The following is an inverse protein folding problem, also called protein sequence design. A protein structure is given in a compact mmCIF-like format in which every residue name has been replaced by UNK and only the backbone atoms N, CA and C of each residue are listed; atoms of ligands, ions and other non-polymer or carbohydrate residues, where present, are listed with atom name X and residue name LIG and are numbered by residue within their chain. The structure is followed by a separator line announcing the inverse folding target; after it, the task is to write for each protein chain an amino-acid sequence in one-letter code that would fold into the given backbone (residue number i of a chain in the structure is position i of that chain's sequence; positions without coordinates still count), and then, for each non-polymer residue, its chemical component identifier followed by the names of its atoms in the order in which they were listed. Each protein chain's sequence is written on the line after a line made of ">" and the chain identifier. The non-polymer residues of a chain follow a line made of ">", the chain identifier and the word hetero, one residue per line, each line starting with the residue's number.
data_IF_210754203855
#
_entry.id   IF_210754203855
#
_cell.length_a   1.000
_cell.length_b   1.000
_cell.length_c   1.000
_cell.angle_alpha   90.00
_cell.angle_beta   90.00
_cell.angle_gamma   90.00
#
_symmetry.space_group_name_H-M   'P 1'
#
loop_
_entity.id
_entity.type
_entity.pdbx_description
1 polymer ?
#
# COMPACT_ATOMS: atom_id res chain seq x y z
N UNK A 1 -40.91 -38.26 46.65
CA UNK A 1 -40.18 -37.55 45.33
C UNK A 1 -40.32 -36.46 44.67
N UNK A 2 -39.17 -36.25 44.82
CA UNK A 2 -38.73 -34.40 44.45
C UNK A 2 -38.19 -34.09 43.04
N UNK A 3 -39.19 -33.46 42.20
CA UNK A 3 -38.79 -33.66 41.16
C UNK A 3 -37.48 -32.52 41.14
N UNK A 4 -36.40 -32.63 39.87
CA UNK A 4 -35.24 -31.33 39.59
C UNK A 4 -35.79 -29.88 39.46
N UNK A 5 -35.83 -29.31 39.87
CA UNK A 5 -36.35 -27.60 39.39
C UNK A 5 -35.41 -27.37 38.72
N UNK A 6 -35.41 -27.35 37.59
CA UNK A 6 -34.41 -26.27 36.27
C UNK A 6 -34.17 -25.22 36.91
N UNK A 7 -32.87 -24.80 36.87
CA UNK A 7 -33.06 -23.66 37.12
C UNK A 7 -33.24 -22.63 35.75
N UNK A 8 -32.96 -21.36 36.04
CA UNK A 8 -33.58 -20.20 35.25
C UNK A 8 -31.77 -19.83 34.40
N UNK A 9 -30.84 -20.37 35.41
CA UNK A 9 -29.50 -20.36 34.79
C UNK A 9 -29.10 -21.42 33.33
N UNK A 10 -29.75 -22.59 33.14
CA UNK A 10 -29.72 -23.36 32.14
C UNK A 10 -30.49 -23.23 30.89
N UNK A 11 -31.54 -22.38 30.77
CA UNK A 11 -32.48 -22.14 30.35
C UNK A 11 -31.55 -20.71 29.18
N UNK A 12 -31.03 -19.83 29.33
CA UNK A 12 -30.08 -18.37 29.46
C UNK A 12 -28.71 -19.00 28.48
N UNK A 13 -28.15 -20.36 28.75
CA UNK A 13 -27.05 -20.95 27.79
C UNK A 13 -27.54 -21.36 26.47
N UNK A 14 -28.74 -21.45 25.70
CA UNK A 14 -29.12 -22.46 24.91
C UNK A 14 -29.40 -20.86 23.51
N UNK A 15 -29.64 -19.58 24.20
CA UNK A 15 -30.15 -18.50 23.46
C UNK A 15 -29.18 -17.71 23.12
N UNK A 16 -27.76 -18.03 22.83
CA UNK A 16 -26.53 -16.95 22.30
C UNK A 16 -27.17 -17.19 21.17
N UNK A 17 -27.28 -16.26 20.49
CA UNK A 17 -27.73 -15.68 18.96
C UNK A 17 -26.04 -16.51 18.25
N UNK A 18 -26.76 -17.31 17.76
CA UNK A 18 -25.54 -17.66 16.41
C UNK A 18 -25.00 -16.62 16.03
N UNK A 19 -24.50 -16.30 16.01
CA UNK A 19 -23.40 -15.00 15.31
C UNK A 19 -23.73 -15.46 14.15
N UNK A 20 -24.61 -15.29 13.12
CA UNK A 20 -24.04 -15.68 11.35
C UNK A 20 -23.18 -14.85 11.53
N UNK A 21 -22.47 -15.49 11.23
CA UNK A 21 -20.51 -14.90 11.12
C UNK A 21 -21.32 -14.26 9.17
N UNK A 22 -20.86 -12.79 9.37
CA UNK A 22 -21.50 -12.05 7.72
C UNK A 22 -19.84 -12.53 7.44
N UNK A 23 -20.67 -13.15 6.26
CA UNK A 23 -19.71 -14.38 5.40
C UNK A 23 -18.67 -13.13 4.66
N UNK A 24 -17.84 -12.71 4.85
CA UNK A 24 -16.88 -11.60 4.92
C UNK A 24 -16.05 -11.59 3.11
N UNK A 25 -16.27 -10.51 2.23
CA UNK A 25 -15.63 -11.18 1.18
C UNK A 25 -14.11 -11.15 0.92
N UNK A 26 -13.93 -9.89 1.76
CA UNK A 26 -12.77 -10.31 1.45
C UNK A 26 -11.63 -11.57 2.16
N UNK A 27 -12.37 -12.34 3.19
CA UNK A 27 -11.85 -13.60 3.47
C UNK A 27 -12.01 -14.15 2.32
N UNK A 28 -12.82 -14.66 1.95
CA UNK A 28 -13.73 -15.35 0.74
C UNK A 28 -12.51 -14.77 -0.76
N UNK A 29 -12.43 -13.79 -0.97
CA UNK A 29 -11.25 -13.44 -1.88
C UNK A 29 -9.84 -13.59 -1.74
N UNK A 30 -9.69 -13.65 -0.73
CA UNK A 30 -8.59 -14.15 -0.04
C UNK A 30 -8.26 -15.59 -0.24
N UNK A 31 -9.05 -16.61 0.42
CA UNK A 31 -8.93 -17.80 0.02
C UNK A 31 -9.20 -18.31 -1.44
N UNK A 32 -9.93 -17.41 -2.25
CA UNK A 32 -10.29 -17.80 -3.82
C UNK A 32 -8.62 -17.65 -4.72
N UNK A 33 -8.00 -16.21 -3.98
CA UNK A 33 -6.73 -15.92 -4.42
C UNK A 33 -5.40 -17.40 -3.88
N UNK A 34 -5.43 -17.34 -2.59
CA UNK A 34 -4.71 -18.54 -2.58
C UNK A 34 -4.56 -19.64 -3.10
N UNK A 35 -5.94 -20.35 -3.55
CA UNK A 35 -5.99 -20.90 -4.60
C UNK A 35 -5.38 -20.77 -5.47
N UNK A 36 -5.82 -20.02 -6.11
CA UNK A 36 -5.22 -19.88 -7.20
C UNK A 36 -3.88 -19.52 -7.72
N UNK A 37 -3.15 -19.31 -7.01
CA UNK A 37 -1.74 -19.19 -6.74
C UNK A 37 -1.05 -20.35 -6.08
N UNK A 38 -1.98 -21.48 -5.73
CA UNK A 38 -1.39 -22.95 -5.11
C UNK A 38 -0.62 -22.22 -3.44
N UNK A 39 -1.01 -21.37 -3.22
CA UNK A 39 -0.61 -21.13 -1.26
C UNK A 39 -1.50 -21.78 -0.49
N UNK A 40 -0.73 -22.15 0.49
CA UNK A 40 -0.98 -23.30 1.39
C UNK A 40 -2.44 -22.20 2.11
N UNK A 41 -3.14 -22.70 3.10
CA UNK A 41 -4.07 -22.04 3.70
C UNK A 41 -4.30 -21.37 4.31
N UNK A 42 -5.31 -20.00 4.97
CA UNK A 42 -4.97 -18.92 5.98
C UNK A 42 -4.75 -19.48 7.32
N UNK A 43 -5.28 -20.97 7.81
CA UNK A 43 -5.06 -21.77 8.89
C UNK A 43 -3.59 -22.21 8.81
N UNK A 44 -2.94 -22.35 7.94
CA UNK A 44 -1.26 -22.99 7.99
C UNK A 44 -0.30 -21.96 8.04
N UNK A 45 -0.95 -20.46 7.56
CA UNK A 45 0.17 -19.35 7.78
C UNK A 45 -0.84 -18.68 8.57
N UNK A 46 -0.23 -18.49 9.94
CA UNK A 46 -0.92 -17.58 10.90
C UNK A 46 -1.13 -15.94 10.09
N UNK A 47 -2.61 -15.40 9.76
CA UNK A 47 -3.16 -14.23 9.43
C UNK A 47 -2.41 -13.89 9.24
N UNK A 48 -1.88 -13.48 7.94
CA UNK A 48 -1.08 -11.84 7.28
C UNK A 48 -1.28 -10.81 7.47
N UNK A 49 -0.72 -10.57 8.44
CA UNK A 49 -0.45 -8.91 9.63
C UNK A 49 -1.11 -7.61 8.36
N UNK A 50 -2.48 -7.59 8.54
CA UNK A 50 -3.00 -6.47 7.76
C UNK A 50 -2.48 -4.92 7.85
N UNK A 51 -1.69 -5.24 8.63
CA UNK A 51 -0.61 -4.12 9.21
C UNK A 51 0.41 -3.83 8.28
N UNK A 52 1.02 -4.83 7.27
CA UNK A 52 1.59 -5.05 6.13
C UNK A 52 1.35 -3.63 4.59
N UNK A 53 0.39 -3.32 4.54
CA UNK A 53 -0.14 -2.19 3.62
C UNK A 53 1.40 -1.16 4.36
N UNK A 54 2.39 -1.12 3.04
CA UNK A 54 2.80 -0.29 2.75
C UNK A 54 2.18 1.46 2.08
N UNK A 55 3.48 2.34 2.47
CA UNK A 55 2.67 3.41 1.76
C UNK A 55 3.87 4.24 0.72
N UNK A 56 3.53 4.38 -0.41
CA UNK A 56 4.80 4.94 -1.22
C UNK A 56 4.03 6.29 -1.40
N UNK A 57 5.11 7.24 -0.89
CA UNK A 57 4.76 9.00 -1.19
C UNK A 57 5.80 9.58 -1.99
N UNK A 58 5.99 10.77 -2.00
CA UNK A 58 6.77 11.73 -2.49
C UNK A 58 6.38 13.41 -2.07
N UNK A 59 7.26 13.70 -1.73
CA UNK A 59 7.52 14.93 -1.22
C UNK A 59 8.26 16.02 -1.64
N UNK A 60 7.53 17.11 -2.35
CA UNK A 60 8.48 18.19 -2.96
C UNK A 60 9.69 19.15 -2.07
N UNK A 61 10.75 19.38 -2.49
CA UNK A 61 12.08 19.63 -1.88
C UNK A 61 12.35 20.80 -2.02
N UNK A 62 12.01 22.18 -1.25
CA UNK A 62 12.38 23.73 -1.79
C UNK A 62 14.05 23.86 -1.06
N UNK A 63 14.83 23.78 -2.47
CA UNK A 63 16.44 24.61 -1.65
C UNK A 63 16.29 26.09 -1.74
N UNK A 64 16.55 26.85 -0.55
CA UNK A 64 16.22 28.26 -0.46
C UNK A 64 17.62 28.83 -0.86
N UNK A 65 18.70 27.95 -1.06
CA UNK A 65 20.03 28.54 -2.05
C UNK A 65 20.13 28.49 -3.11
N UNK A 66 19.31 27.81 -3.86
CA UNK A 66 19.21 27.18 -5.30
C UNK A 66 17.92 26.93 -5.43
N UNK A 67 17.12 27.92 -5.77
CA UNK A 67 14.78 28.08 -5.54
C UNK A 67 14.72 27.38 -7.13
N UNK A 68 15.84 27.79 -8.02
CA UNK A 68 15.70 26.85 -9.69
C UNK A 68 15.64 25.60 -9.29
N UNK A 69 16.59 24.58 -8.55
CA UNK A 69 16.89 23.30 -7.98
C UNK A 69 14.91 22.49 -7.95
N UNK A 70 14.47 21.79 -9.05
CA UNK A 70 13.14 21.06 -8.25
C UNK A 70 14.01 19.54 -8.08
N UNK A 71 13.62 19.30 -7.09
CA UNK A 71 13.96 18.78 -6.09
C UNK A 71 12.93 17.42 -5.17
N UNK A 72 12.93 16.07 -5.42
CA UNK A 72 11.74 15.55 -4.92
C UNK A 72 12.19 13.98 -4.03
N UNK A 73 12.05 14.00 -2.62
CA UNK A 73 11.94 12.90 -1.90
C UNK A 73 11.01 11.62 -2.34
N UNK A 74 11.50 10.48 -2.59
CA UNK A 74 10.53 9.45 -2.21
C UNK A 74 10.89 8.79 -1.51
N UNK A 75 9.46 8.64 -0.40
CA UNK A 75 9.96 7.59 0.91
C UNK A 75 8.64 6.40 0.95
N UNK A 76 8.81 5.46 1.58
CA UNK A 76 7.94 4.32 1.88
C UNK A 76 8.09 3.96 3.32
N UNK A 77 7.14 3.48 3.95
CA UNK A 77 6.81 3.22 4.67
C UNK A 77 5.48 2.03 5.55
N UNK A 78 5.56 1.18 6.08
CA UNK A 78 4.29 0.84 6.79
C UNK A 78 3.78 1.74 7.29
N UNK A 79 2.05 1.67 7.18
CA UNK A 79 1.12 2.43 7.56
C UNK A 79 1.08 3.02 8.48
N UNK A 80 1.41 2.35 9.92
CA UNK A 80 1.58 2.25 11.64
C UNK A 80 2.88 3.74 11.58
N UNK A 81 4.19 3.91 10.99
CA UNK A 81 5.06 4.49 10.38
C UNK A 81 4.92 5.48 9.91
N UNK A 82 3.71 6.27 9.17
CA UNK A 82 3.52 7.23 8.36
C UNK A 82 3.93 8.79 8.82
N UNK A 83 3.09 8.74 10.21
CA UNK A 83 3.39 10.09 10.90
C UNK A 83 4.72 10.50 11.60
N UNK A 84 5.11 9.10 11.75
CA UNK A 84 6.86 9.09 12.19
C UNK A 84 7.80 9.67 11.20
N UNK A 85 7.20 9.07 10.43
CA UNK A 85 8.30 9.51 9.11
C UNK A 85 8.13 10.50 8.73
N UNK A 86 7.33 11.12 8.89
CA UNK A 86 6.93 12.39 8.08
C UNK A 86 7.46 13.51 9.19
N UNK A 87 6.97 13.44 10.56
CA UNK A 87 7.88 14.29 10.84
C UNK A 87 9.28 14.27 11.04
N UNK A 88 9.94 13.08 11.24
CA UNK A 88 11.37 13.18 11.15
C UNK A 88 12.05 13.65 9.77
N UNK A 89 10.87 13.36 8.52
CA UNK A 89 11.61 14.35 7.49
C UNK A 89 11.27 16.05 7.20
N UNK A 90 10.31 15.81 8.02
CA UNK A 90 10.63 17.47 8.27
C UNK A 90 11.27 17.71 9.01
N UNK A 91 12.16 17.53 10.20
CA UNK A 91 12.61 17.95 10.85
C UNK A 91 13.99 18.08 10.24
N UNK A 92 14.33 16.65 9.28
CA UNK A 92 15.66 16.81 8.68
C UNK A 92 15.76 18.22 7.84
N UNK A 93 14.55 18.10 6.84
CA UNK A 93 14.83 19.28 5.42
C UNK A 93 13.86 20.62 6.05
N UNK A 94 13.00 20.79 7.25
CA UNK A 94 12.60 22.06 7.71
C UNK A 94 10.87 21.72 7.08
N UNK A 95 10.05 21.66 8.15
CA UNK A 95 8.66 21.89 7.82
C UNK A 95 8.40 22.89 7.09
N UNK A 96 8.67 23.83 6.86
CA UNK A 96 8.31 24.70 5.71
C UNK A 96 9.28 24.76 4.19
N UNK A 97 10.15 23.96 4.34
CA UNK A 97 10.48 23.17 3.03
C UNK A 97 10.21 22.26 2.49
N UNK A 98 9.35 21.36 3.05
CA UNK A 98 9.15 20.03 2.38
C UNK A 98 7.42 19.99 2.23
N UNK A 99 6.64 19.53 1.56
CA UNK A 99 5.35 19.27 0.67
C UNK A 99 5.02 17.91 0.49
N UNK A 100 4.11 17.51 1.09
CA UNK A 100 3.52 16.14 0.53
C UNK A 100 2.36 15.83 -0.84
N UNK A 101 3.14 15.49 -1.86
CA UNK A 101 2.59 15.87 -3.46
C UNK A 101 1.84 14.79 -3.57
N UNK A 102 2.05 13.67 -3.03
CA UNK A 102 1.88 12.19 -3.79
C UNK A 102 1.82 11.19 -2.45
N UNK A 103 0.91 10.31 -2.00
CA UNK A 103 1.00 9.53 -1.71
C UNK A 103 -0.12 8.42 -1.43
N UNK A 104 -0.26 7.09 -1.75
CA UNK A 104 -0.52 5.97 -2.23
C UNK A 104 -0.33 4.52 -1.18
N UNK A 105 -1.13 3.42 -0.79
CA UNK A 105 -1.29 2.46 -0.64
C UNK A 105 -0.26 1.74 -1.49
N UNK A 106 0.73 1.01 -1.50
CA UNK A 106 1.22 -0.02 -2.51
C UNK A 106 1.96 -1.19 -1.82
N UNK A 107 1.49 -2.51 -2.57
CA UNK A 107 2.25 -3.87 -2.09
C UNK A 107 3.54 -3.81 -1.98
N UNK A 108 4.20 -3.02 -2.66
CA UNK A 108 5.65 -3.29 -2.52
C UNK A 108 6.35 -1.22 -2.22
N UNK A 109 6.39 -0.88 -1.47
CA UNK A 109 7.38 0.72 -1.42
C UNK A 109 8.12 0.81 -2.67
N UNK A 110 9.42 -0.62 -1.89
CA UNK A 110 10.75 -0.84 -2.56
C UNK A 110 10.58 -0.37 -4.27
N UNK A 111 9.35 -1.70 -4.68
CA UNK A 111 9.19 -1.68 -6.00
C UNK A 111 8.52 -0.69 -6.56
N UNK A 112 7.90 0.00 -6.07
CA UNK A 112 7.26 1.37 -6.68
C UNK A 112 8.51 2.51 -6.68
N UNK A 113 9.36 2.75 -5.83
CA UNK A 113 10.63 3.21 -5.79
C UNK A 113 11.56 3.17 -7.06
N UNK A 114 11.72 1.77 -6.97
CA UNK A 114 12.68 1.63 -8.51
C UNK A 114 11.58 1.74 -9.80
N UNK A 115 10.60 1.69 -9.76
CA UNK A 115 9.49 2.20 -11.19
C UNK A 115 10.07 3.51 -11.57
N UNK A 116 9.31 4.45 -10.64
CA UNK A 116 10.09 5.65 -10.60
C UNK A 116 11.57 6.54 -10.61
N UNK A 117 12.49 5.53 -9.89
CA UNK A 117 13.38 5.99 -10.41
C UNK A 117 13.81 5.95 -11.49
N UNK A 118 13.40 4.41 -12.54
CA UNK A 118 13.92 3.83 -13.62
C UNK A 118 13.42 5.26 -14.67
N UNK A 119 12.59 5.69 -14.55
CA UNK A 119 11.68 6.30 -15.40
C UNK A 119 12.30 7.73 -15.72
N UNK A 120 12.61 8.17 -14.44
CA UNK A 120 13.05 9.25 -14.34
C UNK A 120 14.95 9.28 -15.01
N UNK A 121 15.09 8.08 -14.70
CA UNK A 121 16.84 7.82 -15.12
C UNK A 121 16.76 7.55 -16.38
N UNK A 122 15.51 7.66 -16.90
CA UNK A 122 15.48 7.30 -18.71
C UNK A 122 15.46 8.90 -19.60
N UNK A 123 14.64 9.29 -18.37
CA UNK A 123 14.48 10.71 -18.73
C UNK A 123 16.39 12.25 -18.66
N UNK A 124 17.24 11.14 -18.17
CA UNK A 124 18.42 11.70 -18.01
C UNK A 124 18.10 12.37 -16.43
N UNK A 125 17.19 12.49 -15.59
CA UNK A 125 17.59 12.88 -13.95
C UNK A 125 18.21 12.25 -13.17
N UNK A 126 18.67 12.99 -12.27
CA UNK A 126 19.79 12.78 -10.81
C UNK A 126 18.62 12.24 -9.93
N UNK A 127 18.86 10.79 -10.09
CA UNK A 127 18.09 9.60 -9.48
C UNK A 127 19.05 9.46 -7.89
N UNK A 128 19.77 9.67 -6.92
CA UNK A 128 20.52 9.55 -5.84
C UNK A 128 19.79 9.34 -4.58
N UNK A 129 19.94 7.57 -3.84
CA UNK A 129 18.98 7.29 -3.07
C UNK A 129 17.72 7.53 -2.97
N UNK A 130 17.14 8.44 -2.50
CA UNK A 130 15.61 8.65 -2.18
C UNK A 130 14.90 9.92 -3.22
N UNK A 131 16.34 10.53 -3.69
CA UNK A 131 16.55 12.24 -4.01
C UNK A 131 16.25 11.84 -5.70
N UNK A 132 15.22 12.59 -6.25
CA UNK A 132 15.09 12.79 -7.56
C UNK A 132 15.21 14.36 -7.60
N UNK A 133 16.30 14.85 -8.69
CA UNK A 133 16.23 16.11 -9.39
C UNK A 133 16.36 16.32 -10.41
N UNK A 134 15.08 17.35 -11.03
CA UNK A 134 15.22 17.50 -12.41
C UNK A 134 16.37 18.30 -13.13
N UNK A 135 16.42 17.87 -14.21
CA UNK A 135 17.65 19.55 -14.67
C UNK A 135 17.66 20.65 -14.89
N UNK A 136 18.69 21.06 -14.82
CA UNK A 136 18.31 22.63 -15.18
C UNK A 136 17.90 23.11 -15.67
N UNK A 137 16.65 24.65 -15.55
CA UNK A 137 15.68 24.86 -16.55
C UNK A 137 14.58 23.95 -16.99
N UNK A 138 14.29 22.89 -16.22
CA UNK A 138 13.45 21.80 -16.61
C UNK A 138 12.03 22.57 -16.45
N UNK A 139 11.08 21.66 -17.59
CA UNK A 139 9.71 22.75 -17.31
C UNK A 139 8.20 22.39 -16.04
N UNK A 140 9.15 20.76 -15.43
CA UNK A 140 8.73 20.09 -14.40
C UNK A 140 8.49 20.50 -13.51
N UNK A 141 6.80 20.66 -12.45
CA UNK A 141 6.26 21.07 -11.57
C UNK A 141 5.49 20.25 -11.07
N UNK A 142 5.24 20.55 -9.74
CA UNK A 142 4.88 19.29 -8.72
C UNK A 142 3.39 18.95 -9.05
N UNK A 143 2.66 19.83 -10.27
CA UNK A 143 1.70 18.91 -10.98
C UNK A 143 1.66 18.26 -11.73
N UNK A 144 3.14 18.13 -13.01
CA UNK A 144 3.56 17.42 -13.93
C UNK A 144 3.51 15.99 -13.07
N UNK A 145 4.73 16.41 -11.37
CA UNK A 145 5.51 15.11 -11.04
C UNK A 145 4.42 14.65 -10.60
N UNK A 146 3.36 14.93 -9.56
CA UNK A 146 1.76 13.92 -9.46
C UNK A 146 1.78 12.80 -10.70
N UNK A 147 0.99 14.11 -11.68
CA UNK A 147 0.35 13.51 -13.10
C UNK A 147 1.60 12.02 -13.06
N UNK A 148 2.61 12.26 -13.62
CA UNK A 148 3.54 11.49 -14.06
C UNK A 148 3.79 10.00 -12.75
N UNK A 149 3.46 10.09 -11.39
CA UNK A 149 3.34 9.75 -10.72
C UNK A 149 2.23 8.59 -10.39
N UNK A 150 1.33 9.41 -11.13
CA UNK A 150 -0.10 9.17 -10.76
C UNK A 150 -0.59 7.32 -11.80
N UNK A 151 0.27 8.05 -13.05
CA UNK A 151 0.17 7.45 -14.04
C UNK A 151 1.18 6.22 -14.00
N UNK A 152 2.63 6.04 -13.42
CA UNK A 152 3.10 5.60 -12.62
C UNK A 152 2.55 4.50 -12.04
N UNK A 153 1.95 4.58 -11.14
CA UNK A 153 0.91 3.89 -10.31
C UNK A 153 -0.18 3.19 -10.83
N UNK A 154 -0.92 3.47 -11.41
CA UNK A 154 -1.46 3.05 -12.04
C UNK A 154 -1.30 1.90 -13.11
N UNK A 155 0.18 2.28 -13.64
CA UNK A 155 0.79 1.28 -14.77
C UNK A 155 0.89 0.18 -13.52
N UNK A 156 1.43 0.21 -12.84
CA UNK A 156 1.97 -0.66 -11.65
C UNK A 156 0.89 -1.58 -11.11
N UNK A 157 -0.42 -1.28 -10.96
CA UNK A 157 -2.00 -1.62 -10.31
C UNK A 157 -2.50 -2.58 -11.78
N UNK A 158 -2.40 -1.87 -12.54
CA UNK A 158 -2.70 -2.61 -13.86
C UNK A 158 -1.73 -3.73 -14.39
N UNK A 159 -0.86 -4.22 -14.17
CA UNK A 159 0.14 -5.44 -14.14
C UNK A 159 0.03 -6.39 -13.41
N UNK A 160 -0.58 -6.08 -11.51
CA UNK A 160 -1.06 -6.63 -11.26
C UNK A 160 -2.06 -7.55 -11.42
N UNK A 161 -3.05 -6.28 -11.84
CA UNK A 161 -4.18 -7.01 -12.23
C UNK A 161 -4.78 -7.77 -13.61
N UNK A 162 -3.67 -7.51 -14.08
CA UNK A 162 -3.71 -8.52 -15.53
C UNK A 162 -2.81 -9.85 -15.32
N UNK A 163 -2.07 -10.02 -14.11
CA UNK A 163 -1.32 -11.35 -13.70
C UNK A 163 -2.48 -12.15 -12.62
N UNK A 164 -3.09 -11.35 -11.80
CA UNK A 164 -4.14 -12.06 -11.06
C UNK A 164 -5.55 -12.73 -12.21
N UNK A 165 -5.84 -11.59 -13.17
CA UNK A 165 -6.48 -12.30 -14.63
C UNK A 165 -5.93 -13.05 -15.40
N UNK A 166 -5.35 -13.53 -15.49
CA UNK A 166 -4.12 -14.31 -16.03
C UNK A 166 -4.18 -15.61 -15.13
N UNK A 167 -4.15 -15.65 -14.10
CA UNK A 167 -3.80 -16.70 -13.06
C UNK A 167 -5.19 -17.27 -12.80
N UNK A 168 -6.40 -15.92 -13.09
CA UNK A 168 -7.69 -16.82 -12.72
C UNK A 168 -8.57 -17.69 -14.13
N UNK A 169 -7.84 -16.90 -15.31
CA UNK A 169 -8.50 -17.66 -16.39
C UNK A 169 -7.38 -18.89 -16.61
N UNK A 170 -6.31 -19.05 -16.06
CA UNK A 170 -5.85 -20.53 -16.07
C UNK A 170 -6.77 -21.05 -15.06
N UNK A 171 -6.78 -20.89 -14.05
CA UNK A 171 -6.81 -21.62 -12.84
C UNK A 171 -8.75 -22.62 -13.40
N UNK A 172 -9.55 -21.65 -14.02
CA UNK A 172 -10.89 -21.70 -14.72
C UNK A 172 -11.21 -22.79 -15.86
N UNK A 173 -9.75 -22.28 -16.57
CA UNK A 173 -9.82 -23.95 -17.48
C UNK A 173 -9.57 -25.28 -16.96
N UNK A 174 -8.44 -25.57 -16.13
CA UNK A 174 -8.11 -26.75 -15.33
C UNK A 174 -9.02 -27.08 -14.16
N UNK A 175 -10.46 -26.59 -13.49
CA UNK A 175 -11.28 -26.77 -12.38
C UNK A 175 -12.83 -26.28 -13.39
#
# INVERSE_FOLDING_TARGET
>A
MTSPKTTEADLNKANAPEVCKAYDFEDRFEEYLRRIFYLKSAEEIKRTNSSVVEYFGVLSLTDFRRPERKLWYLFYCPQSRIVETLDQLQTKYGKKNICEIFRKPVFSGVGMRAVVKKHFSEMKWYTNGNLIEAPPKSYYDDKRMLKTLTDLYNLERKKLYNYISMKHNHFKRYN
#
